data_IF_975978195582
#
_entry.id   IF_975978195582
#
_cell.length_a   1.000
_cell.length_b   1.000
_cell.length_c   1.000
_cell.angle_alpha   90.00
_cell.angle_beta   90.00
_cell.angle_gamma   90.00
#
_symmetry.space_group_name_H-M   'P 1'
#
loop_
_entity.id
_entity.type
_entity.pdbx_description
1 polymer ?
#
# COMPACT_ATOMS: atom_id res chain seq x y z
N UNK A 1 -6.10 -8.54 -14.96
CA UNK A 1 -4.96 -8.09 -15.89
C UNK A 1 -4.33 -7.69 -14.48
N UNK A 2 -3.97 -7.04 -13.07
CA UNK A 2 -3.94 -6.61 -11.99
C UNK A 2 -3.78 -7.93 -11.40
N UNK A 3 -5.03 -9.20 -11.51
CA UNK A 3 -4.89 -10.24 -10.80
C UNK A 3 -4.14 -11.36 -11.32
N UNK A 4 -3.63 -11.14 -12.80
CA UNK A 4 -2.84 -12.44 -13.68
C UNK A 4 -1.56 -11.83 -13.49
N UNK A 5 -1.09 -11.12 -12.69
CA UNK A 5 0.55 -10.65 -12.85
C UNK A 5 0.78 -11.15 -11.20
N UNK A 6 -0.36 -11.48 -10.26
CA UNK A 6 -0.44 -11.86 -9.14
C UNK A 6 0.13 -13.28 -8.99
N UNK A 7 -1.12 -14.06 -10.12
CA UNK A 7 -0.93 -15.42 -9.70
C UNK A 7 0.56 -15.85 -10.73
N UNK A 8 0.93 -15.01 -11.30
CA UNK A 8 2.04 -14.85 -12.12
C UNK A 8 3.35 -14.93 -11.43
N UNK A 9 2.96 -14.15 -10.28
CA UNK A 9 4.11 -14.38 -9.04
C UNK A 9 4.09 -15.20 -8.21
N UNK A 10 2.75 -16.03 -8.05
CA UNK A 10 2.78 -17.12 -7.26
C UNK A 10 3.31 -18.25 -8.05
N UNK A 11 3.19 -18.24 -9.10
CA UNK A 11 3.66 -19.51 -9.87
C UNK A 11 5.27 -19.76 -10.06
N UNK A 12 5.98 -18.17 -10.47
CA UNK A 12 7.41 -18.64 -10.59
C UNK A 12 8.21 -17.82 -9.70
N UNK A 13 9.48 -18.15 -9.62
CA UNK A 13 10.33 -17.71 -8.90
C UNK A 13 10.48 -15.64 -9.33
N UNK A 14 10.23 -14.83 -8.76
CA UNK A 14 10.23 -13.65 -9.15
C UNK A 14 11.00 -12.37 -7.90
N UNK A 15 11.70 -12.05 -7.98
CA UNK A 15 12.05 -10.69 -6.51
C UNK A 15 12.88 -11.46 -5.31
N UNK A 16 12.12 -11.28 -4.06
CA UNK A 16 12.51 -11.68 -3.21
C UNK A 16 11.66 -12.61 -2.66
N UNK A 17 10.76 -13.25 -2.95
CA UNK A 17 9.11 -14.02 -2.97
C UNK A 17 8.55 -13.77 -2.23
N UNK A 18 8.29 -12.68 -1.50
CA UNK A 18 7.73 -12.02 -0.37
C UNK A 18 6.17 -12.47 -0.52
N UNK A 19 5.69 -12.48 -1.50
CA UNK A 19 3.85 -12.99 -1.83
C UNK A 19 3.95 -14.91 -1.51
N UNK A 20 4.58 -15.18 -2.34
CA UNK A 20 4.96 -16.84 -1.88
C UNK A 20 5.30 -17.22 -0.77
N UNK A 21 6.43 -16.72 0.27
CA UNK A 21 6.75 -16.51 1.47
C UNK A 21 5.30 -16.51 2.62
N UNK A 22 4.74 -15.30 2.00
CA UNK A 22 3.51 -15.14 2.99
C UNK A 22 2.08 -16.35 2.86
N UNK A 23 2.36 -17.17 1.99
CA UNK A 23 1.63 -18.67 1.88
C UNK A 23 2.26 -19.78 2.37
N UNK A 24 3.84 -19.71 2.36
CA UNK A 24 4.52 -20.93 2.93
C UNK A 24 4.02 -21.28 4.32
N UNK A 25 3.55 -22.45 4.57
CA UNK A 25 3.54 -23.08 6.00
C UNK A 25 4.48 -23.40 6.88
N UNK A 26 5.21 -22.61 7.79
CA UNK A 26 6.11 -22.61 8.89
C UNK A 26 6.07 -22.89 10.20
N UNK A 27 7.08 -23.30 9.92
CA UNK A 27 6.92 -24.61 11.86
C UNK A 27 6.38 -23.41 12.81
N UNK A 28 6.46 -22.09 12.82
CA UNK A 28 6.48 -21.46 13.85
C UNK A 28 5.21 -20.95 13.57
N UNK A 29 4.69 -21.05 12.23
CA UNK A 29 2.91 -20.82 12.11
C UNK A 29 2.99 -18.74 12.25
N UNK A 30 4.01 -18.32 11.95
CA UNK A 30 4.06 -16.90 11.80
C UNK A 30 3.25 -15.53 11.15
N UNK A 31 2.97 -16.13 10.32
CA UNK A 31 1.77 -15.62 9.21
C UNK A 31 0.27 -16.74 9.36
N UNK A 32 -0.68 -16.44 9.85
CA UNK A 32 -1.71 -17.01 9.88
C UNK A 32 -2.82 -16.95 8.10
N UNK A 33 -3.61 -17.86 7.74
CA UNK A 33 -4.82 -17.75 6.64
C UNK A 33 -5.51 -16.76 7.35
N UNK A 34 -5.88 -15.28 6.54
CA UNK A 34 -6.85 -14.30 7.17
C UNK A 34 -6.33 -13.83 5.68
N UNK A 35 -7.97 -12.75 5.48
CA UNK A 35 -8.09 -12.00 4.62
C UNK A 35 -6.92 -10.77 4.17
N UNK A 36 -6.36 -10.51 5.65
CA UNK A 36 -5.39 -9.36 5.56
C UNK A 36 -4.07 -9.80 4.93
N UNK A 37 -3.91 -11.16 5.56
CA UNK A 37 -2.95 -11.88 4.86
C UNK A 37 -2.47 -12.57 3.64
N UNK A 38 -3.90 -12.79 3.00
CA UNK A 38 -4.32 -13.20 1.67
C UNK A 38 -3.92 -11.78 0.69
N UNK A 39 -4.60 -10.67 0.75
CA UNK A 39 -4.55 -9.56 0.12
C UNK A 39 -3.12 -9.22 0.33
N UNK A 40 -2.62 -8.85 1.25
CA UNK A 40 -0.92 -8.88 1.39
C UNK A 40 -0.11 -9.61 0.53
N UNK A 41 -0.09 -10.72 0.38
CA UNK A 41 0.30 -12.03 -0.05
C UNK A 41 0.38 -11.77 -1.75
N UNK A 42 -0.70 -11.69 -2.16
CA UNK A 42 -1.06 -11.96 -3.32
C UNK A 42 -0.79 -10.15 -3.93
N UNK A 43 -0.69 -9.44 -3.28
CA UNK A 43 -0.39 -7.96 -3.66
C UNK A 43 1.23 -8.41 -3.89
N UNK A 44 1.46 -8.31 -3.35
CA UNK A 44 3.27 -8.69 -2.95
C UNK A 44 3.80 -9.84 -3.66
N UNK A 45 3.27 -10.54 -4.45
CA UNK A 45 3.58 -11.45 -5.69
C UNK A 45 3.30 -10.93 -6.92
N UNK A 46 2.41 -10.22 -6.99
CA UNK A 46 2.09 -8.78 -8.53
C UNK A 46 3.56 -8.28 -8.30
N UNK A 47 3.90 -7.57 -7.58
CA UNK A 47 5.39 -6.64 -7.00
C UNK A 47 6.28 -7.56 -7.42
N UNK A 48 6.54 -8.68 -6.58
CA UNK A 48 7.73 -9.67 -6.66
C UNK A 48 7.75 -9.69 -8.61
N UNK A 49 6.65 -9.55 -8.99
CA UNK A 49 7.58 -10.29 -10.31
C UNK A 49 7.27 -9.01 -11.15
N UNK A 50 6.62 -8.01 -11.00
CA UNK A 50 6.99 -6.76 -11.77
C UNK A 50 8.21 -5.84 -11.65
N UNK A 51 8.62 -6.32 -10.41
CA UNK A 51 10.22 -5.38 -9.74
C UNK A 51 10.97 -6.61 -10.74
N UNK A 52 10.93 -7.55 -10.87
CA UNK A 52 11.69 -8.77 -11.27
C UNK A 52 11.54 -8.60 -13.04
N UNK A 53 10.91 -7.67 -13.57
CA UNK A 53 10.98 -7.88 -15.09
C UNK A 53 9.86 -8.67 -15.73
N UNK A 54 9.39 -8.91 -15.45
CA UNK A 54 7.82 -9.91 -15.67
C UNK A 54 7.09 -8.85 -16.56
N UNK A 55 6.99 -9.40 -17.87
CA UNK A 55 6.02 -8.87 -19.42
C UNK A 55 4.60 -8.28 -18.76
N UNK A 56 4.25 -9.49 -18.33
CA UNK A 56 2.67 -8.84 -17.51
C UNK A 56 2.15 -7.48 -17.61
N UNK A 57 1.34 -6.64 -18.14
CA UNK A 57 0.67 -5.38 -18.16
C UNK A 57 -0.17 -5.24 -16.94
N UNK A 58 0.07 -4.39 -16.21
CA UNK A 58 -0.47 -3.89 -15.21
C UNK A 58 -1.51 -2.85 -15.25
N UNK A 59 -2.53 -2.40 -14.69
CA UNK A 59 -3.22 -0.97 -13.96
C UNK A 59 -2.28 -0.65 -13.85
N UNK A 60 -2.06 1.18 -13.76
CA UNK A 60 -1.66 1.87 -13.12
C UNK A 60 -2.33 2.90 -12.60
N UNK A 61 -2.26 3.13 -11.83
CA UNK A 61 -2.80 4.77 -10.19
C UNK A 61 -1.77 5.61 -10.28
N UNK A 62 -2.37 6.84 -10.83
CA UNK A 62 -1.50 7.61 -10.44
C UNK A 62 -0.20 8.01 -11.00
N UNK A 63 0.19 7.49 -12.25
CA UNK A 63 1.44 7.17 -12.64
C UNK A 63 2.66 6.06 -12.68
N UNK A 64 1.92 5.29 -11.28
CA UNK A 64 2.91 3.98 -11.18
C UNK A 64 1.78 2.25 -11.01
N UNK A 65 3.03 1.63 -11.74
CA UNK A 65 2.16 0.44 -11.85
C UNK A 65 1.84 -0.03 -10.19
N UNK A 66 2.99 -0.01 -9.33
CA UNK A 66 2.89 -0.44 -8.08
C UNK A 66 1.89 -0.13 -7.00
N UNK A 67 1.24 1.53 -7.52
CA UNK A 67 0.78 1.66 -7.04
C UNK A 67 -1.05 1.24 -7.50
N UNK A 68 -1.23 1.15 -8.68
CA UNK A 68 -2.45 0.64 -9.28
C UNK A 68 -2.66 -1.18 -8.87
N UNK A 69 -1.36 -1.95 -9.08
CA UNK A 69 -1.50 -3.59 -7.80
C UNK A 69 -1.67 -2.83 -6.46
N UNK A 70 -1.12 -1.86 -5.58
CA UNK A 70 -1.73 -1.68 -4.35
C UNK A 70 -3.07 -1.24 -4.25
N UNK A 71 -3.42 -0.65 -4.98
CA UNK A 71 -4.94 0.27 -4.88
C UNK A 71 -5.88 -0.88 -5.38
N UNK A 72 -5.62 -1.91 -5.96
CA UNK A 72 -6.58 -2.57 -6.43
C UNK A 72 -6.86 -4.51 -5.92
N UNK A 73 -5.72 -5.02 -5.86
CA UNK A 73 -5.72 -6.48 -5.63
C UNK A 73 -5.66 -6.53 -4.53
N UNK A 74 -5.63 -5.96 -3.24
CA UNK A 74 -5.98 -6.36 -1.53
C UNK A 74 -7.66 -6.12 -1.70
N UNK A 75 -7.98 -5.04 -2.55
CA UNK A 75 -9.50 -4.83 -2.64
C UNK A 75 -10.61 -6.22 -3.07
N UNK A 76 -9.90 -6.51 -4.59
CA UNK A 76 -10.33 -8.02 -5.13
C UNK A 76 -10.70 -8.87 -4.16
N UNK A 77 -9.61 -9.35 -3.38
CA UNK A 77 -9.23 -10.62 -2.64
C UNK A 77 -10.48 -9.67 -1.06
N UNK A 78 -10.32 -8.94 -0.84
CA UNK A 78 -11.16 -8.79 0.36
C UNK A 78 -12.68 -8.63 0.02
N UNK A 79 -13.32 -7.97 -1.39
CA UNK A 79 -14.55 -8.19 -1.73
C UNK A 79 -14.78 -9.82 -2.23
N UNK A 80 -13.84 -10.86 -3.00
CA UNK A 80 -14.12 -11.94 -2.50
C UNK A 80 -14.02 -13.08 -1.45
N UNK A 81 -13.64 -13.07 -0.23
CA UNK A 81 -14.05 -13.11 0.92
C UNK A 81 -15.00 -12.92 1.46
N UNK A 82 -15.55 -11.68 1.26
CA UNK A 82 -16.79 -11.11 2.00
C UNK A 82 -17.96 -11.49 0.88
N UNK A 83 -18.06 -12.22 0.18
CA UNK A 83 -18.97 -12.77 -0.88
C UNK A 83 -19.29 -11.17 -1.27
N UNK A 84 -19.06 -10.20 -1.63
CA UNK A 84 -19.41 -9.02 -2.17
C UNK A 84 -19.93 -9.13 -3.18
N UNK A 85 -21.21 -8.46 -3.88
CA UNK A 85 -21.41 -8.68 -5.37
C UNK A 85 -20.75 -7.85 -6.34
N UNK A 86 -21.02 -7.93 -7.86
CA UNK A 86 -19.99 -6.89 -8.69
C UNK A 86 -20.36 -5.93 -8.34
N UNK A 87 -21.58 -5.03 -7.87
CA UNK A 87 -21.58 -3.64 -7.54
C UNK A 87 -20.71 -3.03 -6.32
N UNK A 88 -20.68 -3.58 -5.58
CA UNK A 88 -19.98 -3.36 -4.49
C UNK A 88 -18.74 -3.84 -4.65
N UNK A 89 -17.83 -4.42 -6.08
CA UNK A 89 -16.98 -4.62 -5.94
C UNK A 89 -15.98 -3.69 -6.77
N UNK A 90 -17.21 -3.25 -7.72
CA UNK A 90 -16.64 -1.73 -8.85
C UNK A 90 -16.58 -0.55 -7.86
N UNK A 91 -17.10 -0.35 -6.90
CA UNK A 91 -17.66 0.77 -6.13
C UNK A 91 -16.35 1.04 -5.42
N UNK A 92 -15.76 -0.16 -4.64
CA UNK A 92 -14.49 -0.49 -3.47
C UNK A 92 -13.52 0.09 -4.08
N UNK A 93 -13.56 -0.89 -5.52
CA UNK A 93 -11.94 -0.16 -6.39
C UNK A 93 -12.20 1.00 -7.42
N UNK A 94 -13.81 1.82 -7.19
CA UNK A 94 -13.87 3.08 -7.57
C UNK A 94 -12.81 4.01 -6.59
N UNK A 95 -13.46 3.64 -5.20
CA UNK A 95 -13.67 4.17 -3.77
C UNK A 95 -11.77 4.34 -3.51
N UNK A 96 -11.15 3.68 -4.11
CA UNK A 96 -9.99 2.90 -3.68
C UNK A 96 -8.62 4.08 -4.82
N UNK A 97 -8.99 3.70 -5.86
CA UNK A 97 -8.07 4.16 -7.00
C UNK A 97 -8.54 5.70 -6.60
N UNK A 98 -9.61 6.75 -6.16
CA UNK A 98 -9.96 8.00 -6.15
C UNK A 98 -9.09 8.53 -5.27
N UNK A 99 -9.18 7.29 -3.73
CA UNK A 99 -8.78 7.74 -2.59
C UNK A 99 -7.05 7.99 -2.59
N UNK A 100 -6.55 6.79 -3.36
CA UNK A 100 -5.26 6.81 -3.48
C UNK A 100 -4.57 8.54 -5.04
N UNK A 101 -5.21 8.84 -5.42
CA UNK A 101 -4.91 10.13 -6.43
C UNK A 101 -5.39 10.93 -5.45
N UNK A 102 -6.59 11.02 -4.63
CA UNK A 102 -6.44 12.09 -3.64
C UNK A 102 -5.39 12.29 -2.56
N UNK A 103 -5.23 11.34 -2.01
CA UNK A 103 -3.88 11.23 -1.00
C UNK A 103 -2.67 11.75 -1.94
N UNK A 104 -2.78 11.04 -2.96
CA UNK A 104 -1.29 11.83 -3.75
C UNK A 104 -1.05 12.65 -4.72
N UNK A 105 -1.89 13.86 -4.61
CA UNK A 105 -2.58 15.04 -4.57
C UNK A 105 -1.67 16.04 -3.64
N UNK A 106 -1.49 15.74 -1.98
CA UNK A 106 -0.41 16.13 -1.02
C UNK A 106 0.80 15.76 -0.71
N UNK A 107 1.19 14.35 -1.37
CA UNK A 107 2.35 14.09 -0.82
C UNK A 107 3.31 14.36 -2.53
N UNK A 108 2.39 14.52 -3.46
CA UNK A 108 3.26 14.45 -4.64
C UNK A 108 3.45 13.51 -5.61
N UNK A 109 3.68 13.76 -6.97
CA UNK A 109 4.09 12.81 -7.79
C UNK A 109 5.65 12.31 -7.44
N UNK A 110 6.71 12.99 -7.15
CA UNK A 110 8.01 12.25 -6.75
C UNK A 110 8.14 12.60 -4.92
N UNK A 111 8.10 12.26 -4.20
CA UNK A 111 8.00 12.00 -3.10
C UNK A 111 9.48 11.39 -2.26
N UNK A 112 9.63 11.32 -1.11
CA UNK A 112 10.56 10.87 -0.41
C UNK A 112 9.19 10.05 0.26
N UNK A 113 8.43 9.98 0.48
CA UNK A 113 7.41 9.01 1.29
C UNK A 113 6.61 8.05 -0.45
N UNK A 114 6.65 6.48 0.52
CA UNK A 114 6.23 5.78 -0.49
C UNK A 114 4.88 5.74 -1.20
N UNK A 115 4.68 6.45 -2.37
CA UNK A 115 3.14 6.25 -3.01
C UNK A 115 2.29 5.10 -3.15
N UNK A 116 3.13 4.32 -3.01
CA UNK A 116 2.43 2.73 -3.25
C UNK A 116 2.36 2.18 -1.73
N UNK A 117 2.90 2.45 -0.85
CA UNK A 117 2.52 1.92 0.21
C UNK A 117 1.65 2.95 1.16
N UNK A 118 1.88 4.12 1.23
CA UNK A 118 1.32 5.26 1.75
C UNK A 118 -0.21 5.54 0.94
N UNK A 119 -0.26 5.84 -0.02
CA UNK A 119 -1.23 6.47 -0.62
C UNK A 119 -2.44 5.34 -0.59
N UNK A 120 -1.72 4.30 -2.00
CA UNK A 120 -2.64 2.98 -2.10
C UNK A 120 -3.24 2.43 -1.26
N UNK A 121 -2.62 2.28 -0.25
CA UNK A 121 -2.91 1.57 1.46
C UNK A 121 -3.81 2.13 2.19
N UNK A 122 -4.00 3.60 1.87
CA UNK A 122 -4.93 4.41 2.59
C UNK A 122 -6.36 4.33 1.74
N UNK A 123 -6.15 4.21 0.13
CA UNK A 123 -7.37 3.82 -0.51
C UNK A 123 -7.89 2.80 -0.32
N UNK A 124 -6.66 1.33 -0.17
CA UNK A 124 -7.04 0.23 0.46
C UNK A 124 -8.39 0.10 1.94
N UNK A 125 -7.28 0.61 3.13
CA UNK A 125 -8.32 0.82 4.46
C UNK A 125 -9.56 1.40 4.11
N UNK A 126 -9.62 2.78 2.92
CA UNK A 126 -11.57 2.96 2.77
C UNK A 126 -12.09 2.16 2.04
N UNK A 127 -11.70 1.23 1.46
CA UNK A 127 -12.42 0.36 0.39
C UNK A 127 -12.67 -0.54 1.29
N UNK A 128 -11.78 -1.46 2.21
CA UNK A 128 -12.43 -2.15 2.98
C UNK A 128 -13.39 -1.86 4.03
N UNK A 129 -13.07 -0.60 4.53
CA UNK A 129 -14.23 -0.12 5.37
C UNK A 129 -15.48 0.30 4.51
N UNK A 130 -15.74 0.40 3.13
CA UNK A 130 -16.73 0.73 2.42
C UNK A 130 -17.50 -0.95 2.33
N UNK A 131 -16.52 -2.24 2.02
CA UNK A 131 -16.86 -3.84 2.33
C UNK A 131 -17.70 -4.18 3.11
N UNK A 132 -17.31 -3.55 4.71
CA UNK A 132 -17.87 -3.78 5.66
C UNK A 132 -18.63 -2.98 6.23
N UNK A 133 -19.58 -2.41 5.21
CA UNK A 133 -20.80 -1.53 5.49
C UNK A 133 -20.45 0.05 6.56
N UNK A 134 -19.26 0.01 6.70
CA UNK A 134 -18.65 1.22 7.46
C UNK A 134 -19.39 2.44 7.04
N UNK A 135 -19.48 3.33 8.06
CA UNK A 135 -20.09 4.93 7.77
C UNK A 135 -18.82 5.74 7.13
N UNK A 136 -19.39 6.99 6.77
CA UNK A 136 -18.05 7.73 5.93
C UNK A 136 -17.12 7.98 7.12
N UNK A 137 -17.34 8.57 8.37
CA UNK A 137 -16.96 8.55 9.72
C UNK A 137 -15.79 7.84 10.08
N UNK A 138 -16.22 6.28 10.15
CA UNK A 138 -15.37 5.19 10.04
C UNK A 138 -14.39 5.23 8.95
N UNK A 139 -14.93 5.87 7.77
CA UNK A 139 -13.43 6.08 6.58
C UNK A 139 -12.79 7.22 6.57
N UNK A 140 -13.09 8.07 7.43
CA UNK A 140 -12.51 9.11 7.92
C UNK A 140 -11.71 8.77 9.03
N UNK A 141 -11.88 7.46 10.09
CA UNK A 141 -10.85 7.28 10.84
C UNK A 141 -10.06 6.50 10.89
N UNK A 142 -10.47 5.81 9.52
CA UNK A 142 -9.41 4.42 8.94
C UNK A 142 -8.57 5.17 8.13
N UNK A 143 -8.85 6.26 7.73
CA UNK A 143 -7.98 7.44 6.73
C UNK A 143 -6.70 8.26 7.84
N UNK A 144 -7.63 8.19 8.56
CA UNK A 144 -6.30 9.73 9.64
C UNK A 144 -5.61 8.23 10.25
N UNK A 145 -5.52 7.02 10.54
CA UNK A 145 -5.42 5.65 11.26
C UNK A 145 -3.92 5.66 10.38
N UNK A 146 -4.06 5.45 8.63
CA UNK A 146 -3.16 5.22 8.01
C UNK A 146 -2.36 6.33 7.99
N UNK A 147 -2.90 7.61 8.15
CA UNK A 147 -1.48 8.45 7.60
C UNK A 147 -0.87 8.58 9.19
N UNK A 148 -1.32 8.25 10.18
CA UNK A 148 -0.85 8.33 11.62
C UNK A 148 0.54 6.82 11.28
N UNK A 149 0.11 5.54 11.22
CA UNK A 149 0.83 4.98 11.47
C UNK A 149 1.76 4.30 9.91
N UNK A 150 1.94 4.89 9.14
CA UNK A 150 2.63 4.98 7.71
C UNK A 150 3.56 6.13 7.71
N UNK A 151 3.39 7.44 8.28
CA UNK A 151 3.70 8.55 7.82
C UNK A 151 5.48 8.48 7.64
N UNK A 152 6.10 7.48 7.99
CA UNK A 152 7.62 7.04 8.06
C UNK A 152 7.99 6.35 7.01
N UNK A 153 6.78 5.81 5.93
CA UNK A 153 7.21 4.79 4.64
C UNK A 153 8.26 5.30 3.71
N UNK A 154 9.08 5.67 3.70
CA UNK A 154 9.82 6.26 2.37
C UNK A 154 10.12 5.11 1.25
N UNK A 155 10.48 6.23 -0.14
CA UNK A 155 10.83 4.98 -1.23
C UNK A 155 12.02 5.71 -1.48
N UNK A 156 12.94 4.54 -1.47
CA UNK A 156 14.03 4.01 -1.97
C UNK A 156 14.12 3.41 -3.13
N UNK A 157 13.40 4.16 -4.18
CA UNK A 157 13.66 3.64 -5.24
C UNK A 157 12.59 2.59 -6.02
N UNK A 158 12.74 2.16 -7.26
CA UNK A 158 11.87 0.87 -7.43
C UNK A 158 12.84 -0.52 -7.74
N UNK A 159 12.34 -1.37 -6.98
CA UNK A 159 13.47 -2.99 -6.97
C UNK A 159 12.75 -3.75 -6.15
N UNK A 160 12.78 -5.28 -6.28
CA UNK A 160 12.32 -6.09 -5.16
C UNK A 160 11.61 -6.09 -3.78
N UNK A 161 13.09 -5.27 -3.21
CA UNK A 161 12.46 -4.76 -1.88
C UNK A 161 10.72 -3.80 -1.57
N UNK A 162 10.35 -3.25 -2.71
CA UNK A 162 8.98 -2.33 -2.83
C UNK A 162 7.93 -4.07 -2.53
N UNK A 163 8.01 -5.01 -2.19
CA UNK A 163 7.12 -6.31 -2.08
C UNK A 163 7.07 -6.53 -0.56
N UNK A 164 8.26 -6.22 -0.41
CA UNK A 164 7.93 -6.02 1.79
C UNK A 164 7.37 -4.74 2.30
N UNK A 165 7.07 -3.81 1.60
CA UNK A 165 6.62 -2.31 2.06
C UNK A 165 5.18 -2.67 1.77
N UNK A 166 5.06 -3.09 0.03
CA UNK A 166 3.50 -3.39 0.33
C UNK A 166 2.61 -4.26 0.81
N UNK A 167 3.26 -5.74 1.28
CA UNK A 167 2.76 -6.48 2.50
C UNK A 167 2.73 -6.00 3.79
N UNK A 168 3.72 -5.05 3.65
CA UNK A 168 3.04 -4.54 5.92
C UNK A 168 2.34 -3.42 5.54
N UNK A 169 2.04 -2.68 4.25
CA UNK A 169 1.32 -1.27 4.23
C UNK A 169 -0.31 -1.82 3.91
N UNK A 170 -0.25 -3.05 3.13
CA UNK A 170 -1.73 -3.84 3.10
C UNK A 170 -2.34 -4.50 4.98
N UNK A 171 -0.99 -4.87 5.36
CA UNK A 171 -1.42 -5.42 6.45
C UNK A 171 -2.11 -4.32 7.56
N UNK A 172 -1.27 -3.26 7.35
CA UNK A 172 -1.53 -2.01 8.01
C UNK A 172 -3.32 -1.27 7.96
N UNK A 173 -3.54 -1.30 6.78
CA UNK A 173 -4.85 -0.97 6.13
C UNK A 173 -5.59 -1.61 6.54
N UNK A 174 -5.99 -2.93 6.48
CA UNK A 174 -6.38 -4.27 7.38
C UNK A 174 -6.76 -3.69 8.19
N UNK A 175 -5.84 -3.77 9.52
CA UNK A 175 -5.92 -3.19 10.62
C UNK A 175 -6.60 -2.01 10.97
N UNK A 176 -6.11 -1.10 10.48
CA UNK A 176 -6.84 0.34 10.45
C UNK A 176 -8.60 0.45 9.88
N UNK A 177 -8.94 -0.40 8.62
CA UNK A 177 -10.17 -0.94 8.51
C UNK A 177 -10.99 -1.71 9.89
N UNK A 178 -9.94 -2.03 10.76
CA UNK A 178 -10.80 -3.41 11.50
C UNK A 178 -11.39 -2.70 12.27
N UNK A 179 -10.23 -1.27 13.00
CA UNK A 179 -10.04 -0.31 14.30
C UNK A 179 -11.17 0.39 14.07
N UNK A 180 -11.26 1.13 12.91
CA UNK A 180 -12.30 1.99 12.49
C UNK A 180 -13.91 1.34 12.37
N UNK A 181 -14.02 0.36 11.85
CA UNK A 181 -15.33 -0.56 11.84
C UNK A 181 -15.81 -0.53 13.01
N UNK A 182 -14.93 -1.25 14.15
CA UNK A 182 -14.95 -1.14 15.67
C UNK A 182 -15.16 0.49 16.34
N UNK A 183 -15.46 1.88 15.55
CA UNK A 183 -15.41 2.99 16.12
C UNK A 183 -13.56 3.34 16.81
N UNK A 184 -12.88 2.86 16.62
CA UNK A 184 -11.89 3.36 17.25
C UNK A 184 -10.79 3.62 16.07
N UNK A 185 -9.69 4.78 16.24
CA UNK A 185 -9.11 5.13 15.26
C UNK A 185 -7.94 5.84 16.35
N UNK A 186 -6.91 6.66 15.08
CA UNK A 186 -6.10 7.72 15.95
C UNK A 186 -6.89 8.78 15.10
N UNK A 187 -6.47 9.68 16.68
CA UNK A 187 -7.34 10.77 17.06
C UNK A 187 -6.14 12.33 16.65
N UNK A 188 -6.59 13.11 17.29
CA UNK A 188 -5.92 14.46 17.12
C UNK A 188 -4.95 14.98 18.29
N UNK A 189 -4.85 13.66 18.94
CA UNK A 189 -3.92 13.66 19.76
C UNK A 189 -2.54 12.94 19.68
N UNK A 190 -2.32 12.15 17.97
CA UNK A 190 -1.71 11.19 17.45
C UNK A 190 -0.94 11.67 16.46
N UNK A 191 0.57 12.65 16.94
CA UNK A 191 1.05 13.02 16.31
C UNK A 191 0.85 13.74 14.93
N UNK A 192 0.97 13.73 13.87
CA UNK A 192 0.37 14.19 12.86
C UNK A 192 -0.76 14.47 12.68
N UNK A 193 -1.81 14.31 13.02
CA UNK A 193 -3.01 14.04 12.81
C UNK A 193 -4.21 15.17 13.32
N UNK A 194 -5.04 15.79 12.96
CA UNK A 194 -5.65 16.90 12.83
C UNK A 194 -7.13 16.04 13.11
N UNK A 195 -8.32 16.84 13.59
CA UNK A 195 -9.81 16.65 13.82
C UNK A 195 -10.11 16.56 12.27
N UNK A 196 -10.03 17.54 11.20
CA UNK A 196 -9.80 17.61 9.77
C UNK A 196 -8.93 16.50 9.33
N UNK A 197 -10.08 15.88 8.11
CA UNK A 197 -9.31 14.32 7.72
C UNK A 197 -7.84 15.07 6.25
N UNK A 198 -8.76 16.57 5.99
CA UNK A 198 -7.86 17.47 4.75
C UNK A 198 -6.51 17.90 5.25
N UNK A 199 -6.29 18.33 6.78
CA UNK A 199 -5.82 19.11 7.66
C UNK A 199 -4.55 17.52 7.71
N UNK A 200 -5.18 16.52 8.01
CA UNK A 200 -3.84 15.58 7.82
C UNK A 200 -3.22 15.11 6.91
N UNK A 201 -3.90 15.15 6.23
CA UNK A 201 -3.18 14.70 4.56
C UNK A 201 -2.07 15.95 4.33
N UNK A 202 -2.75 17.36 4.53
CA UNK A 202 -1.92 18.07 4.52
C UNK A 202 -0.50 18.32 5.28
N UNK A 203 -0.66 17.84 6.74
CA UNK A 203 0.54 17.21 7.21
C UNK A 203 1.39 15.98 7.00
N UNK A 204 0.51 14.87 6.51
CA UNK A 204 1.43 14.26 6.02
C UNK A 204 2.18 14.62 4.25
N UNK A 205 1.46 15.20 3.42
CA UNK A 205 1.92 15.89 2.68
C UNK A 205 3.42 17.03 2.86
N UNK A 206 3.30 18.04 3.66
CA UNK A 206 4.59 18.71 4.41
C UNK A 206 5.43 18.18 4.67
N UNK A 207 5.11 16.87 5.76
CA UNK A 207 6.18 16.04 6.13
C UNK A 207 6.90 15.80 5.20
N UNK A 208 6.25 14.75 4.44
CA UNK A 208 7.32 14.58 3.35
C UNK A 208 8.27 15.17 1.93
N UNK A 209 7.28 16.12 1.89
CA UNK A 209 8.04 17.38 0.76
C UNK A 209 8.82 18.21 1.06
N UNK A 210 8.30 18.51 2.86
CA UNK A 210 9.60 19.71 3.25
C UNK A 210 10.10 19.06 4.25
N UNK A 211 9.67 18.80 5.31
CA UNK A 211 9.71 18.04 6.35
C UNK A 211 11.46 17.00 6.30
N UNK A 212 11.54 15.94 4.76
CA UNK A 212 11.93 15.05 4.67
C UNK A 212 12.99 15.30 3.46
N UNK A 213 13.03 16.78 2.96
CA UNK A 213 13.90 17.34 1.73
C UNK A 213 15.34 16.38 1.89
N UNK A 214 15.89 16.78 3.22
CA UNK A 214 17.20 16.16 3.08
C UNK A 214 17.44 14.74 2.82
N UNK A 215 16.34 13.96 3.32
CA UNK A 215 16.43 12.50 3.31
C UNK A 215 16.46 11.92 1.49
N UNK A 216 15.70 12.68 0.93
CA UNK A 216 15.72 12.40 -1.08
C UNK A 216 17.18 12.57 -1.40
N UNK A 217 18.09 13.56 -0.74
CA UNK A 217 19.14 13.67 -1.24
C UNK A 217 20.24 12.77 -1.07
N UNK A 218 20.29 12.55 0.67
CA UNK A 218 20.77 11.23 0.96
C UNK A 218 20.52 9.59 0.64
N UNK A 219 19.02 9.51 0.10
CA UNK A 219 18.63 8.66 -0.45
C UNK A 219 19.29 8.32 -1.82
N UNK A 220 19.65 9.35 -2.57
CA UNK A 220 20.05 9.35 -3.88
C UNK A 220 21.45 8.97 -4.22
N UNK A 221 22.44 9.70 -2.83
CA UNK A 221 23.94 9.43 -2.80
C UNK A 221 23.91 8.26 -2.36
N UNK A 222 22.93 7.74 -1.40
CA UNK A 222 23.49 6.06 -1.57
C UNK A 222 23.09 5.17 -2.48
N UNK A 223 22.16 5.49 -3.55
CA UNK A 223 22.16 5.13 -4.92
C UNK A 223 23.19 4.55 -6.04
N UNK A 224 23.68 6.19 -5.67
CA UNK A 224 24.68 6.51 -6.83
C UNK A 224 25.89 5.80 -6.81
N UNK A 225 26.22 5.91 -5.21
CA UNK A 225 26.95 5.01 -4.32
C UNK A 225 27.57 3.28 -4.75
N UNK A 226 26.50 2.99 -4.73
CA UNK A 226 26.05 1.32 -5.03
C UNK A 226 26.25 1.09 -7.10
N UNK A 227 25.97 2.06 -7.39
CA UNK A 227 26.25 2.08 -9.29
C UNK A 227 27.77 2.03 -8.94
N UNK A 228 28.70 2.91 -8.50
CA UNK A 228 30.13 2.94 -8.88
C UNK A 228 30.87 1.95 -8.32
N UNK A 229 30.13 1.01 -7.14
CA UNK A 229 30.48 0.06 -6.67
C UNK A 229 30.52 -1.22 -7.42
N UNK A 230 29.57 -1.20 -8.36
CA UNK A 230 29.98 -2.50 -9.12
C UNK A 230 30.29 -2.47 -10.35
N UNK A 231 30.65 -1.40 -10.85
CA UNK A 231 31.46 -0.71 -12.03
C UNK A 231 32.99 -1.03 -11.44
N UNK A 232 33.52 -1.38 -10.61
CA UNK A 232 34.92 -1.52 -9.86
C UNK A 232 35.79 -3.01 -9.80
N UNK A 233 34.19 -4.19 -10.17
CA UNK A 233 34.48 -5.42 -9.79
C UNK A 233 34.44 -6.38 -10.70
#
# INVERSE_FOLDING_TARGET
MNMEISEEGMRNEYGIHVGRAMFQESKLKLIGDNIANRAAGTTAAAVDARMAGCTKSVISVAGSGNQGLTATVPVIIAAEAMNSNTDALYRSLALSILVTIHVKHYIGRLSVLCGCSIASSIGVCAAMIFLGDGSKEAMRAGVRTMAADLSGMICDGAKPGCALKIATSVNAAALAAQLALNGTGATKRDGIVTDDLEGTLRNLGKLGNEGMSEANDEILKMLLDKKTTKMCG
#
